data_IF_245814191167
#
_entry.id   IF_245814191167
#
_cell.length_a   1.000
_cell.length_b   1.000
_cell.length_c   1.000
_cell.angle_alpha   90.00
_cell.angle_beta   90.00
_cell.angle_gamma   90.00
#
_symmetry.space_group_name_H-M   'P 1'
#
loop_
_entity.id
_entity.type
_entity.pdbx_description
1 polymer ?
#
# COMPACT_ATOMS: atom_id res chain seq x y z
N UNK A 1 11.99 -6.69 -7.91
CA UNK A 1 10.65 -5.99 -8.24
C UNK A 1 10.35 -5.31 -9.30
N UNK A 2 9.27 -6.59 -9.71
CA UNK A 2 9.19 -6.52 -11.21
C UNK A 2 7.79 -5.30 -12.09
N UNK A 3 7.13 -5.17 -10.87
CA UNK A 3 6.00 -4.65 -11.55
C UNK A 3 5.34 -3.07 -10.41
N UNK A 4 6.60 -2.59 -10.42
CA UNK A 4 6.31 -1.35 -9.60
C UNK A 4 5.33 -0.13 -10.00
N UNK A 5 5.01 -0.05 -10.82
CA UNK A 5 4.10 0.93 -11.83
C UNK A 5 2.67 0.02 -12.08
N UNK A 6 2.23 -1.03 -11.77
CA UNK A 6 1.23 -1.62 -11.92
C UNK A 6 -0.10 -0.65 -11.49
N UNK A 7 0.18 0.28 -10.45
CA UNK A 7 -0.81 0.78 -9.51
C UNK A 7 -0.86 2.06 -10.02
N UNK A 8 -0.22 3.07 -10.76
CA UNK A 8 -0.15 3.97 -11.63
C UNK A 8 -0.76 3.76 -13.31
N UNK A 9 -0.62 2.45 -13.67
CA UNK A 9 -0.95 1.66 -14.79
C UNK A 9 -2.68 1.66 -14.46
N UNK A 10 -3.22 0.40 -13.40
CA UNK A 10 -4.42 0.69 -13.38
C UNK A 10 -5.38 1.85 -12.94
N UNK A 11 -4.56 2.89 -12.43
CA UNK A 11 -5.16 3.97 -11.79
C UNK A 11 -5.42 5.10 -13.45
N UNK A 12 -4.42 5.23 -14.18
CA UNK A 12 -4.60 5.63 -15.74
C UNK A 12 -6.01 4.91 -16.65
N UNK A 13 -5.54 3.16 -16.46
CA UNK A 13 -6.82 2.51 -16.94
C UNK A 13 -8.30 2.82 -16.52
N UNK A 14 -8.73 2.63 -15.77
CA UNK A 14 -9.50 3.13 -14.56
C UNK A 14 -10.26 4.27 -14.91
N UNK A 15 -9.45 5.29 -14.85
CA UNK A 15 -9.76 6.71 -15.15
C UNK A 15 -10.35 6.60 -16.97
N UNK A 16 -9.92 6.16 -17.51
CA UNK A 16 -9.81 5.34 -19.23
C UNK A 16 -11.42 5.09 -19.93
N UNK A 17 -11.91 3.86 -19.01
CA UNK A 17 -12.58 3.27 -19.19
C UNK A 17 -12.65 1.71 -17.88
N UNK A 18 -13.65 1.87 -16.56
CA UNK A 18 -12.93 1.35 -15.63
C UNK A 18 -14.09 -0.28 -15.87
N UNK A 19 -14.55 -0.64 -16.98
CA UNK A 19 -15.31 -1.65 -17.33
C UNK A 19 -14.55 -2.46 -18.02
N UNK A 20 -13.25 -1.60 -18.75
CA UNK A 20 -12.55 -2.47 -19.82
C UNK A 20 -11.77 -3.69 -19.50
N UNK A 21 -11.75 -4.96 -20.31
CA UNK A 21 -10.98 -6.06 -20.07
C UNK A 21 -10.07 -5.96 -19.49
N UNK A 22 -8.97 -4.40 -19.71
CA UNK A 22 -7.61 -4.50 -19.20
C UNK A 22 -7.07 -4.30 -18.02
N UNK A 23 -8.64 -3.14 -17.24
CA UNK A 23 -8.90 -3.16 -16.05
C UNK A 23 -8.82 -4.39 -15.45
N UNK A 24 -9.62 -5.48 -15.45
CA UNK A 24 -9.82 -6.64 -15.31
C UNK A 24 -8.74 -7.63 -15.28
N UNK A 25 -7.60 -7.46 -16.46
CA UNK A 25 -6.09 -8.34 -16.42
C UNK A 25 -5.19 -7.92 -15.45
N UNK A 26 -5.40 -6.62 -15.35
CA UNK A 26 -4.60 -5.49 -14.51
C UNK A 26 -4.56 -5.83 -12.79
N UNK A 27 -6.08 -5.86 -12.67
CA UNK A 27 -6.22 -6.53 -11.60
C UNK A 27 -6.09 -7.58 -10.70
N UNK A 28 -6.45 -8.62 -11.72
CA UNK A 28 -5.83 -10.13 -11.59
C UNK A 28 -4.79 -10.40 -11.67
N UNK A 29 -3.78 -9.92 -12.20
CA UNK A 29 -2.26 -9.19 -12.15
C UNK A 29 -1.74 -9.06 -10.91
N UNK A 30 -2.35 -7.45 -10.36
CA UNK A 30 -2.42 -6.97 -9.17
C UNK A 30 -2.66 -8.52 -8.33
N UNK A 31 -3.31 -9.19 -7.74
CA UNK A 31 -3.79 -10.41 -6.68
C UNK A 31 -2.43 -11.59 -6.67
N UNK A 32 -2.15 -11.14 -7.84
CA UNK A 32 -0.95 -12.69 -8.36
C UNK A 32 0.31 -12.01 -7.21
N UNK A 33 0.39 -10.67 -7.31
CA UNK A 33 1.60 -9.99 -6.97
C UNK A 33 1.06 -8.69 -6.22
N UNK A 34 0.87 -9.07 -4.58
CA UNK A 34 0.69 -8.34 -4.06
C UNK A 34 0.81 -7.12 -3.50
N UNK A 35 2.27 -7.58 -3.18
CA UNK A 35 3.43 -6.23 -3.52
C UNK A 35 3.86 -5.47 -4.40
N UNK A 36 3.36 -5.50 -5.63
CA UNK A 36 3.19 -4.99 -6.48
C UNK A 36 1.64 -3.78 -7.22
N UNK A 37 1.02 -3.77 -6.03
CA UNK A 37 -0.29 -3.44 -5.71
C UNK A 37 -0.36 -2.47 -4.74
N UNK A 38 0.44 -2.34 -3.66
CA UNK A 38 0.07 -1.28 -2.88
C UNK A 38 -0.77 -0.55 -2.93
N UNK A 39 -1.87 -0.08 -2.36
CA UNK A 39 -2.08 0.90 -2.01
C UNK A 39 -3.58 0.88 -3.14
N UNK A 40 -4.02 -0.28 -4.34
CA UNK A 40 -5.28 -0.83 -4.57
C UNK A 40 -6.19 -1.79 -3.69
N UNK A 41 -5.18 -2.90 -3.26
CA UNK A 41 -5.50 -3.75 -2.81
C UNK A 41 -5.26 -4.41 -1.33
N UNK A 42 -6.00 -4.23 -0.31
CA UNK A 42 -5.37 -4.74 1.38
C UNK A 42 -4.34 -5.96 0.66
N UNK A 43 -3.17 -6.26 1.58
CA UNK A 43 -2.49 -7.05 1.75
C UNK A 43 -2.78 -8.39 2.23
N UNK A 44 -2.16 -9.72 1.59
CA UNK A 44 -2.93 -11.18 2.04
C UNK A 44 -1.90 -11.13 3.57
N UNK A 45 -2.66 -11.80 4.52
CA UNK A 45 -2.10 -11.87 6.07
C UNK A 45 -0.89 -12.61 5.77
N UNK A 46 -0.67 -13.26 5.12
CA UNK A 46 1.26 -13.95 4.82
C UNK A 46 1.93 -12.93 4.37
N UNK A 47 1.45 -11.67 3.60
CA UNK A 47 2.46 -10.49 3.50
C UNK A 47 2.96 -10.07 4.91
N UNK A 48 2.12 -9.78 5.80
CA UNK A 48 1.98 -8.72 6.92
C UNK A 48 2.49 -10.15 7.98
N UNK A 49 2.42 -11.24 7.77
CA UNK A 49 3.76 -12.43 8.84
C UNK A 49 4.86 -12.74 8.30
N UNK A 50 5.05 -12.23 7.63
CA UNK A 50 6.75 -12.54 7.03
C UNK A 50 7.20 -11.34 7.26
N UNK A 51 8.35 -10.83 8.07
CA UNK A 51 9.03 -9.59 8.68
C UNK A 51 9.40 -8.49 7.49
N UNK A 52 10.24 -9.47 6.60
CA UNK A 52 10.98 -9.04 5.51
C UNK A 52 9.34 -8.33 4.32
N UNK A 53 8.81 -9.53 4.21
CA UNK A 53 7.71 -8.86 3.60
C UNK A 53 6.81 -7.48 3.84
N UNK A 54 6.43 -7.43 5.19
CA UNK A 54 6.20 -6.85 6.31
C UNK A 54 6.54 -5.38 5.82
N UNK A 55 7.93 -5.00 5.80
CA UNK A 55 9.11 -4.20 5.87
C UNK A 55 8.74 -3.62 4.58
N UNK A 56 8.80 -4.38 3.39
CA UNK A 56 8.54 -3.49 2.05
C UNK A 56 7.17 -3.15 1.73
N UNK A 57 6.37 -3.98 2.57
CA UNK A 57 4.83 -3.59 2.68
C UNK A 57 4.35 -2.19 3.26
N UNK A 58 5.20 -1.88 3.91
CA UNK A 58 5.07 -0.49 5.04
C UNK A 58 6.02 0.36 4.10
N UNK A 59 7.39 0.40 3.44
CA UNK A 59 8.27 1.32 2.76
C UNK A 59 7.45 1.35 1.61
N UNK A 60 6.52 0.31 1.31
CA UNK A 60 5.26 0.78 -0.58
C UNK A 60 4.20 1.79 0.03
N UNK A 61 3.87 1.61 1.37
CA UNK A 61 2.89 2.98 2.25
C UNK A 61 3.38 4.02 2.15
N UNK A 62 4.32 4.07 3.02
CA UNK A 62 5.58 5.52 3.26
C UNK A 62 5.47 5.84 1.98
N UNK A 63 5.80 5.61 0.92
CA UNK A 63 6.25 6.10 -0.43
C UNK A 63 4.92 6.72 -1.08
N UNK A 64 3.89 6.23 -1.22
CA UNK A 64 2.56 6.44 -1.82
C UNK A 64 1.79 7.28 -0.78
N UNK A 65 2.52 7.90 0.69
CA UNK A 65 1.46 8.42 1.86
C UNK A 65 0.23 7.70 1.91
N UNK A 66 0.15 6.57 2.21
CA UNK A 66 -1.24 5.98 1.56
C UNK A 66 -2.46 5.45 2.59
N UNK A 67 -3.01 6.84 3.67
CA UNK A 67 -3.49 7.32 4.33
C UNK A 67 -4.20 5.95 5.02
N UNK A 68 -4.94 5.24 3.95
CA UNK A 68 -6.12 4.60 4.10
C UNK A 68 -5.62 3.02 4.35
N UNK A 69 -4.51 2.85 4.67
CA UNK A 69 -3.68 1.45 4.77
C UNK A 69 -2.96 2.17 6.39
N UNK A 70 -2.89 3.73 6.52
CA UNK A 70 -2.14 4.01 7.89
C UNK A 70 -2.95 3.35 9.32
N UNK A 71 -4.04 3.95 8.60
CA UNK A 71 -4.94 3.48 9.89
C UNK A 71 -5.08 2.24 10.25
N UNK A 72 -4.96 0.91 9.25
CA UNK A 72 -4.43 -0.65 10.21
C UNK A 72 -3.76 -0.60 10.83
N UNK A 73 -4.02 -1.38 12.39
CA UNK A 73 -3.29 -1.40 13.47
C UNK A 73 -2.08 -2.08 13.52
N UNK A 74 -1.52 -2.88 12.38
CA UNK A 74 -0.02 -3.46 12.55
C UNK A 74 0.23 -2.90 11.34
N UNK A 75 -0.01 -2.46 10.41
CA UNK A 75 0.45 -1.30 9.45
C UNK A 75 1.37 0.17 10.58
N UNK A 76 0.52 0.74 10.98
CA UNK A 76 0.47 1.59 11.51
C UNK A 76 1.89 1.82 12.51
N UNK A 77 1.53 0.69 13.38
CA UNK A 77 3.11 0.21 13.75
C UNK A 77 4.26 0.65 13.32
N UNK A 78 3.70 -0.40 12.02
CA UNK A 78 4.40 -0.66 11.17
C UNK A 78 5.58 0.98 10.34
N UNK A 79 4.93 1.97 10.34
CA UNK A 79 4.87 2.75 10.03
C UNK A 79 5.92 3.87 10.84
N UNK A 80 5.35 3.97 11.95
CA UNK A 80 5.84 4.55 13.35
C UNK A 80 7.17 4.28 13.88
N UNK A 81 7.15 2.91 13.44
CA UNK A 81 8.55 2.01 14.07
C UNK A 81 9.95 2.56 12.52
N UNK A 82 8.87 2.45 11.28
CA UNK A 82 10.22 2.69 10.41
C UNK A 82 10.42 4.54 10.13
N UNK A 83 9.44 5.09 10.44
CA UNK A 83 9.92 6.69 10.39
C UNK A 83 10.13 6.98 11.92
N UNK A 84 10.18 6.60 12.88
CA UNK A 84 10.72 7.00 13.92
C UNK A 84 10.41 8.39 14.27
N UNK A 85 11.14 9.25 14.94
CA UNK A 85 11.53 10.78 15.22
C UNK A 85 11.45 11.29 14.06
N UNK A 86 11.80 11.23 12.78
CA UNK A 86 11.02 11.89 11.56
C UNK A 86 10.03 11.82 10.89
N UNK A 87 8.86 11.06 11.27
CA UNK A 87 7.72 10.93 11.27
C UNK A 87 7.01 12.42 10.75
N UNK A 88 7.15 13.53 11.34
CA UNK A 88 7.24 14.60 11.48
C UNK A 88 7.20 15.50 9.65
N UNK A 89 8.42 15.03 9.74
CA UNK A 89 9.64 15.79 8.17
C UNK A 89 9.17 14.89 6.96
N UNK A 90 9.39 13.66 7.02
CA UNK A 90 9.24 12.33 6.64
C UNK A 90 7.61 12.56 5.54
N UNK A 91 6.28 12.23 6.77
CA UNK A 91 5.16 12.28 6.28
C UNK A 91 4.33 13.00 7.11
N UNK A 92 4.10 14.47 7.53
CA UNK A 92 4.21 15.35 8.08
C UNK A 92 2.35 14.76 8.72
N UNK A 93 1.17 14.55 7.77
CA UNK A 93 0.11 13.54 7.92
C UNK A 93 -0.33 12.97 8.39
N UNK A 94 0.93 11.69 8.70
CA UNK A 94 1.03 10.66 9.52
C UNK A 94 0.64 10.72 10.68
N UNK A 95 0.95 12.07 11.20
CA UNK A 95 0.94 12.11 13.20
C UNK A 95 -0.92 12.50 12.97
N UNK A 96 -1.92 12.53 12.18
CA UNK A 96 -3.31 12.90 12.43
C UNK A 96 -3.93 11.08 11.94
N UNK A 97 -3.03 10.72 11.15
CA UNK A 97 -3.80 9.03 10.89
C UNK A 97 -4.10 8.50 12.66
N UNK A 98 -5.42 8.01 12.75
CA UNK A 98 -5.52 7.69 13.91
C UNK A 98 -5.50 5.92 13.32
N UNK A 99 -5.04 5.02 14.41
CA UNK A 99 -5.50 3.56 13.88
C UNK A 99 -7.04 3.45 14.36
N UNK A 100 -7.23 2.62 13.16
CA UNK A 100 -8.91 2.31 13.59
C UNK A 100 -8.86 0.81 14.58
N UNK A 101 -9.90 1.10 15.57
CA UNK A 101 -9.58 0.00 16.10
C UNK A 101 -10.66 -1.48 15.78
N UNK A 102 -10.26 -2.45 16.33
CA UNK A 102 -11.01 -3.79 15.43
C UNK A 102 -12.02 -3.68 15.74
#
# INVERSE_FOLDING_TARGET
>A
MTLRHLPALLGLARDLAPADALVLRLQAVGQRWPLSVVGVAPAPAAVLAHPALRALYIDRIIERRDRARATQPGVHEGIRGALGEYAAQLWPDFLTVVPTAL
#
